data_IF_642784891871
#
_entry.id   IF_642784891871
#
_cell.length_a   1.000
_cell.length_b   1.000
_cell.length_c   1.000
_cell.angle_alpha   90.00
_cell.angle_beta   90.00
_cell.angle_gamma   90.00
#
_symmetry.space_group_name_H-M   'P 1'
#
loop_
_entity.id
_entity.type
_entity.pdbx_description
1 polymer ?
#
# COMPACT_ATOMS: atom_id res chain seq x y z
N UNK A 1 -1.11 2.59 -0.29
CA UNK A 1 -2.41 1.52 -0.17
C UNK A 1 -3.74 1.49 -1.08
N UNK A 2 -4.19 3.36 -1.02
CA UNK A 2 -5.48 3.23 -1.81
C UNK A 2 -5.37 3.21 -3.07
N UNK A 3 -4.09 2.96 -3.55
CA UNK A 3 -3.83 2.27 -5.27
C UNK A 3 -4.10 0.95 -5.64
N UNK A 4 -3.66 0.34 -4.54
CA UNK A 4 -4.41 -1.16 -4.60
C UNK A 4 -5.79 -1.78 -4.23
N UNK A 5 -6.52 -1.04 -3.20
CA UNK A 5 -7.74 -1.03 -2.95
C UNK A 5 -8.70 -0.07 -4.05
N UNK A 6 -8.14 0.73 -4.65
CA UNK A 6 -8.60 0.48 -5.80
C UNK A 6 -8.77 -0.09 -7.42
N UNK A 7 -7.49 -1.00 -7.71
CA UNK A 7 -7.57 -2.00 -8.19
C UNK A 7 -8.21 -3.34 -7.51
N UNK A 8 -8.51 -3.49 -6.56
CA UNK A 8 -9.31 -4.71 -5.87
C UNK A 8 -10.93 -4.29 -5.79
N UNK A 9 -11.31 -2.61 -6.11
CA UNK A 9 -12.56 -2.61 -6.15
C UNK A 9 -12.78 -2.52 -7.85
N UNK A 10 -11.91 -2.48 -8.78
CA UNK A 10 -11.75 -2.38 -10.26
C UNK A 10 -11.79 -4.12 -10.29
N UNK A 11 -11.31 -4.67 -9.98
CA UNK A 11 -11.41 -6.34 -9.71
C UNK A 11 -13.33 -7.09 -9.95
N UNK A 12 -13.25 -6.30 -8.52
CA UNK A 12 -14.89 -6.73 -7.95
C UNK A 12 -15.39 -5.98 -9.29
N UNK A 13 -15.47 -5.21 -9.75
CA UNK A 13 -16.74 -4.16 -11.02
C UNK A 13 -16.31 -5.56 -12.03
N UNK A 14 -15.14 -6.09 -12.62
CA UNK A 14 -14.94 -6.61 -14.16
C UNK A 14 -14.54 -5.65 -14.42
N UNK A 15 -13.84 -4.67 -14.50
CA UNK A 15 -13.16 -3.50 -14.79
C UNK A 15 -11.76 -3.49 -14.58
N UNK A 16 -11.27 -4.90 -15.37
CA UNK A 16 -9.93 -5.02 -15.68
C UNK A 16 -9.80 -6.16 -17.18
N UNK A 17 -8.39 -6.04 -17.86
CA UNK A 17 -7.71 -6.73 -18.13
C UNK A 17 -8.67 -8.70 -17.70
N UNK A 18 -8.96 -9.40 -18.98
CA UNK A 18 -9.33 -10.87 -18.43
C UNK A 18 -7.68 -11.75 -17.69
N UNK A 19 -6.45 -11.22 -17.82
CA UNK A 19 -5.69 -11.64 -16.91
C UNK A 19 -5.89 -11.42 -15.39
N UNK A 20 -6.65 -10.61 -14.90
CA UNK A 20 -6.86 -9.71 -13.60
C UNK A 20 -8.57 -10.22 -13.09
N UNK A 21 -9.03 -10.77 -14.10
CA UNK A 21 -10.58 -11.27 -13.84
C UNK A 21 -10.38 -12.24 -12.65
N UNK A 22 -11.21 -12.13 -11.65
CA UNK A 22 -11.45 -13.41 -10.85
C UNK A 22 -10.33 -13.32 -9.72
N UNK A 23 -9.14 -12.33 -9.83
CA UNK A 23 -8.50 -12.53 -8.79
C UNK A 23 -8.87 -11.98 -7.58
N UNK A 24 -7.83 -12.50 -6.69
CA UNK A 24 -8.08 -11.87 -4.97
C UNK A 24 -7.07 -10.98 -4.54
N UNK A 25 -7.22 -10.13 -4.05
CA UNK A 25 -5.76 -9.39 -3.21
C UNK A 25 -6.22 -9.46 -2.23
N UNK A 26 -4.53 -10.05 -1.31
CA UNK A 26 -4.51 -10.08 0.23
C UNK A 26 -3.99 -9.55 0.56
N UNK A 27 -4.08 -8.29 1.84
CA UNK A 27 -3.17 -7.46 2.71
C UNK A 27 -2.54 -8.36 3.57
N UNK A 28 -1.00 -8.59 3.46
CA UNK A 28 -0.36 -8.81 4.38
C UNK A 28 -0.10 -8.07 5.94
N UNK A 29 -0.99 -8.39 7.10
CA UNK A 29 -0.78 -7.58 8.01
C UNK A 29 0.13 -7.99 8.91
N UNK A 30 1.28 -7.21 8.79
CA UNK A 30 2.79 -8.00 9.59
C UNK A 30 2.24 -8.03 11.39
N UNK A 31 1.58 -6.67 11.44
CA UNK A 31 1.20 -6.42 12.85
C UNK A 31 0.37 -7.55 13.41
N UNK A 32 -0.63 -8.30 12.63
CA UNK A 32 -1.60 -9.25 13.16
C UNK A 32 -0.20 -10.66 13.52
N UNK A 33 1.01 -11.17 12.27
CA UNK A 33 1.39 -12.34 11.84
C UNK A 33 2.60 -12.12 13.39
N UNK A 34 2.74 -11.04 13.95
CA UNK A 34 3.77 -10.61 15.43
C UNK A 34 2.74 -10.42 16.32
N UNK A 35 2.09 -9.85 16.67
CA UNK A 35 0.67 -9.69 17.84
C UNK A 35 0.41 -11.08 18.51
N UNK A 36 0.44 -12.29 17.55
CA UNK A 36 0.73 -13.64 18.49
C UNK A 36 1.70 -14.39 18.39
N UNK A 37 2.80 -13.94 18.07
CA UNK A 37 4.03 -15.19 18.24
C UNK A 37 4.61 -14.43 18.88
N UNK A 38 5.01 -15.37 20.11
CA UNK A 38 6.00 -15.34 21.44
C UNK A 38 7.19 -15.44 21.00
N UNK A 39 7.51 -16.29 19.93
CA UNK A 39 8.60 -16.36 19.65
C UNK A 39 8.86 -16.30 18.13
N UNK A 40 10.13 -15.97 17.64
CA UNK A 40 10.23 -15.73 16.28
C UNK A 40 10.06 -16.74 14.81
N UNK A 41 10.12 -18.20 15.81
CA UNK A 41 10.18 -19.38 14.86
C UNK A 41 8.79 -19.25 14.62
N UNK A 42 7.47 -19.19 15.58
CA UNK A 42 5.71 -18.86 15.29
C UNK A 42 5.73 -17.86 14.27
N UNK A 43 6.32 -16.83 14.01
CA UNK A 43 6.13 -15.93 12.88
C UNK A 43 6.25 -16.63 11.70
N UNK A 44 7.32 -16.95 11.49
CA UNK A 44 7.92 -17.49 10.03
C UNK A 44 7.27 -18.64 10.00
N UNK A 45 6.44 -19.41 11.10
CA UNK A 45 5.58 -20.78 10.76
C UNK A 45 4.48 -20.05 9.80
N UNK A 46 3.79 -19.12 10.66
CA UNK A 46 2.64 -18.13 9.88
C UNK A 46 2.86 -17.40 8.71
N UNK A 47 4.15 -17.56 8.51
CA UNK A 47 4.41 -16.86 7.32
C UNK A 47 4.28 -17.78 5.95
N UNK A 48 5.21 -18.84 6.39
CA UNK A 48 5.48 -19.96 5.37
C UNK A 48 3.56 -20.52 5.38
N UNK A 49 3.00 -21.01 6.50
CA UNK A 49 1.59 -20.91 5.67
C UNK A 49 0.58 -20.18 5.25
N UNK A 50 0.76 -18.41 5.27
CA UNK A 50 0.39 -17.61 4.55
C UNK A 50 0.97 -17.88 2.57
N UNK A 51 2.06 -17.74 2.68
CA UNK A 51 2.86 -18.08 1.33
C UNK A 51 2.33 -19.24 0.49
N UNK A 52 1.97 -20.63 1.57
CA UNK A 52 1.61 -21.85 1.05
C UNK A 52 0.27 -21.48 0.63
N UNK A 53 -0.91 -20.75 1.14
CA UNK A 53 -1.85 -20.80 0.74
C UNK A 53 -2.30 -20.05 -0.68
N UNK A 54 -0.94 -18.46 -0.87
CA UNK A 54 -1.02 -18.12 -2.08
C UNK A 54 -0.56 -18.89 -3.11
N UNK A 55 1.16 -19.50 -2.92
CA UNK A 55 1.29 -20.78 -3.81
C UNK A 55 -0.16 -21.56 -4.28
N UNK A 56 -0.58 -22.53 -3.24
CA UNK A 56 -1.65 -23.27 -3.60
C UNK A 56 -2.94 -22.71 -4.40
N UNK A 57 -3.06 -21.23 -4.37
CA UNK A 57 -4.28 -20.47 -5.07
C UNK A 57 -3.85 -20.46 -6.69
N UNK A 58 -3.28 -21.06 -7.07
CA UNK A 58 -2.69 -21.61 -8.40
C UNK A 58 -2.53 -19.97 -9.25
N UNK A 59 -1.92 -19.17 -8.33
CA UNK A 59 -2.28 -17.44 -9.23
C UNK A 59 -3.18 -16.61 -8.90
N UNK A 60 -4.42 -17.27 -8.36
CA UNK A 60 -5.71 -16.36 -8.12
C UNK A 60 -5.40 -15.22 -6.80
N UNK A 61 -4.84 -15.45 -6.05
CA UNK A 61 -4.06 -14.58 -5.07
C UNK A 61 -2.91 -13.88 -5.46
N UNK A 62 -3.51 -12.43 -5.36
CA UNK A 62 -2.14 -11.43 -5.46
C UNK A 62 -2.45 -11.15 -3.66
N UNK A 63 -0.60 -11.27 -3.73
CA UNK A 63 -0.35 -10.58 -1.98
C UNK A 63 0.09 -9.27 -2.28
N UNK A 64 -0.45 -8.49 -1.62
CA UNK A 64 0.08 -6.85 -1.44
C UNK A 64 0.41 -7.18 -0.05
N UNK A 65 1.92 -6.04 -0.15
CA UNK A 65 2.75 -6.29 1.34
C UNK A 65 2.79 -4.36 1.27
N UNK A 66 2.04 -4.05 2.21
CA UNK A 66 2.61 -2.32 2.40
C UNK A 66 4.04 -2.76 2.68
N UNK A 67 4.27 -1.27 2.69
CA UNK A 67 5.88 -1.35 3.42
C UNK A 67 6.87 -2.33 3.14
N UNK A 68 7.07 -3.01 2.10
CA UNK A 68 7.91 -4.26 1.70
C UNK A 68 8.81 -4.10 2.55
N UNK A 69 9.68 -3.43 1.90
CA UNK A 69 11.09 -3.17 2.71
C UNK A 69 11.18 -3.61 4.15
N UNK A 70 9.98 -3.78 4.98
CA UNK A 70 10.29 -4.34 5.93
C UNK A 70 10.51 -6.14 6.92
N UNK A 71 9.93 -6.53 5.38
CA UNK A 71 10.51 -7.68 4.78
C UNK A 71 11.63 -8.09 4.29
N UNK A 72 12.23 -7.10 3.78
CA UNK A 72 13.46 -7.42 2.82
C UNK A 72 14.86 -6.99 3.77
N UNK A 73 14.41 -5.67 4.05
CA UNK A 73 15.47 -5.20 4.16
C UNK A 73 15.83 -5.47 6.27
N UNK A 74 14.91 -5.95 6.99
CA UNK A 74 15.36 -6.73 8.26
C UNK A 74 16.39 -6.61 8.75
N UNK A 75 17.09 -7.54 8.08
CA UNK A 75 18.54 -7.97 8.31
C UNK A 75 19.87 -7.49 8.62
N UNK A 76 19.63 -6.10 9.28
CA UNK A 76 21.04 -5.08 9.41
C UNK A 76 20.43 -4.85 11.21
N UNK A 77 19.38 -4.91 11.59
CA UNK A 77 19.39 -4.84 13.62
C UNK A 77 19.08 -6.61 14.05
N UNK A 78 19.59 -6.34 15.30
CA UNK A 78 19.45 -7.59 16.06
C UNK A 78 18.51 -8.66 16.61
N UNK A 79 17.24 -7.95 15.79
CA UNK A 79 15.78 -8.08 15.76
C UNK A 79 14.96 -8.97 14.50
N UNK A 80 15.94 -9.25 13.24
CA UNK A 80 15.51 -8.98 11.97
C UNK A 80 14.53 -10.13 11.30
N UNK A 81 13.89 -10.15 10.93
CA UNK A 81 12.56 -11.45 10.25
C UNK A 81 13.63 -11.51 9.17
N UNK A 82 13.97 -12.43 9.14
CA UNK A 82 14.63 -13.05 7.62
C UNK A 82 13.60 -13.67 6.39
N UNK A 83 12.27 -12.56 6.73
CA UNK A 83 11.30 -13.35 5.53
C UNK A 83 11.68 -13.48 4.20
N UNK A 84 12.90 -12.60 4.01
CA UNK A 84 13.04 -12.00 2.81
C UNK A 84 13.42 -13.31 1.72
N UNK A 85 14.34 -14.58 2.73
CA UNK A 85 14.77 -15.18 2.15
C UNK A 85 13.79 -16.62 2.16
N UNK A 86 12.30 -16.57 2.70
CA UNK A 86 11.17 -17.04 1.87
C UNK A 86 10.63 -16.67 0.99
N UNK A 87 10.55 -15.53 0.69
CA UNK A 87 9.83 -14.97 -0.58
C UNK A 87 10.93 -14.64 -1.85
N UNK A 88 12.37 -15.26 -1.83
CA UNK A 88 12.89 -15.13 -3.03
C UNK A 88 13.17 -16.12 -3.68
N UNK A 89 12.59 -17.20 -3.12
CA UNK A 89 12.70 -18.46 -4.07
C UNK A 89 11.41 -18.45 -5.35
N UNK A 90 10.11 -17.99 -4.08
CA UNK A 90 9.00 -18.11 -4.76
C UNK A 90 8.91 -17.06 -5.90
N UNK A 91 9.55 -15.64 -5.88
CA UNK A 91 9.56 -14.60 -6.05
C UNK A 91 9.90 -14.89 -7.94
N UNK A 92 10.90 -15.89 -7.60
CA UNK A 92 12.24 -16.38 -8.96
C UNK A 92 11.60 -17.94 -9.64
N UNK A 93 10.88 -18.77 -9.09
CA UNK A 93 10.08 -19.64 -9.26
C UNK A 93 8.85 -18.82 -10.38
N UNK A 94 7.97 -17.35 -10.09
CA UNK A 94 6.60 -16.57 -10.68
C UNK A 94 5.26 -17.72 -9.45
N UNK A 95 5.40 -18.18 -8.63
CA UNK A 95 4.69 -18.99 -7.63
C UNK A 95 4.66 -17.82 -6.63
N UNK A 96 4.90 -16.77 -6.35
CA UNK A 96 4.01 -15.55 -5.79
C UNK A 96 3.96 -14.35 -6.97
N UNK A 97 2.47 -14.15 -6.51
CA UNK A 97 2.33 -13.14 -7.42
C UNK A 97 1.89 -11.71 -5.63
N UNK A 98 2.99 -10.80 -6.13
CA UNK A 98 2.88 -9.31 -5.42
C UNK A 98 2.67 -8.65 -5.87
N UNK A 99 2.39 -7.22 -4.95
CA UNK A 99 2.32 -5.43 -5.35
C UNK A 99 3.09 -5.70 -4.03
N UNK A 100 4.03 -4.79 -3.61
CA UNK A 100 4.72 -3.97 -2.96
C UNK A 100 4.36 -2.90 -2.54
N UNK A 101 4.62 -1.63 -1.56
CA UNK A 101 4.57 -0.67 -1.64
C UNK A 101 5.41 -0.13 -0.73
N UNK A 102 6.17 0.71 -1.20
CA UNK A 102 7.70 1.39 -0.49
C UNK A 102 8.17 3.26 -0.74
N UNK A 103 8.36 3.78 -0.42
CA UNK A 103 9.32 5.26 -0.45
C UNK A 103 10.18 4.55 -1.28
N UNK A 104 10.81 5.73 -1.99
CA UNK A 104 12.01 5.79 -3.05
C UNK A 104 13.06 5.80 -2.09
N UNK A 105 12.98 6.00 -0.81
CA UNK A 105 14.46 5.84 -0.39
C UNK A 105 14.69 4.72 0.28
N UNK A 106 13.87 4.25 0.61
CA UNK A 106 13.35 2.35 1.85
C UNK A 106 13.82 1.73 0.25
N UNK A 107 13.22 1.93 -0.99
CA UNK A 107 13.34 0.87 -1.73
C UNK A 107 14.98 1.25 -2.63
N UNK A 108 15.75 2.29 -2.85
CA UNK A 108 17.33 2.52 -2.76
C UNK A 108 17.89 1.85 -1.77
N UNK A 109 17.93 1.79 -0.70
CA UNK A 109 18.62 1.12 0.75
C UNK A 109 18.51 0.10 0.77
N UNK A 110 16.91 -0.65 0.98
CA UNK A 110 17.16 -2.51 1.07
C UNK A 110 16.56 -3.27 -0.27
N UNK A 111 15.71 -2.40 -0.95
CA UNK A 111 15.46 -3.53 -2.75
C UNK A 111 16.27 -3.39 -3.64
N UNK A 112 16.96 -1.87 -4.09
CA UNK A 112 17.96 -1.99 -5.17
C UNK A 112 19.17 -2.70 -4.96
N UNK A 113 19.89 -2.73 -3.48
CA UNK A 113 21.46 -2.90 -3.26
C UNK A 113 20.91 -4.74 -3.35
N UNK A 114 20.11 -5.29 -3.34
CA UNK A 114 19.52 -6.89 -3.45
C UNK A 114 19.24 -7.32 -4.83
N UNK A 115 20.19 -8.04 -5.76
CA UNK A 115 20.40 -8.50 -7.00
C UNK A 115 19.11 -9.31 -7.32
N UNK A 116 18.71 -10.04 -6.43
CA UNK A 116 17.77 -10.90 -6.85
C UNK A 116 16.41 -10.44 -6.65
N UNK A 117 16.35 -9.33 -5.80
CA UNK A 117 14.47 -8.76 -5.80
C UNK A 117 14.64 -7.85 -6.76
N UNK A 118 15.77 -7.17 -6.87
CA UNK A 118 16.06 -5.94 -7.80
C UNK A 118 15.18 -6.61 -9.40
N UNK A 119 15.44 -8.02 -9.97
CA UNK A 119 15.56 -8.42 -11.00
C UNK A 119 13.69 -9.17 -11.08
N UNK A 120 13.28 -8.99 -9.67
CA UNK A 120 12.04 -9.79 -10.33
C UNK A 120 10.71 -8.71 -9.76
N UNK A 121 10.99 -7.53 -9.48
CA UNK A 121 10.09 -6.42 -9.29
C UNK A 121 10.62 -5.68 -10.52
N UNK A 122 9.36 -5.29 -10.88
CA UNK A 122 9.24 -4.19 -11.50
C UNK A 122 8.61 -2.90 -11.06
N UNK A 123 9.94 -1.71 -11.15
CA UNK A 123 9.26 -0.54 -10.51
C UNK A 123 8.18 0.80 -11.37
N UNK A 124 7.22 0.73 -10.69
CA UNK A 124 6.37 1.11 -10.83
C UNK A 124 5.98 2.44 -10.16
N UNK A 125 6.52 3.88 -10.26
CA UNK A 125 6.61 5.09 -9.93
C UNK A 125 5.21 5.60 -9.89
N UNK A 126 5.20 6.38 -8.68
CA UNK A 126 3.94 6.79 -8.09
C UNK A 126 4.33 8.23 -7.73
N UNK A 127 4.20 9.50 -8.62
CA UNK A 127 4.19 10.14 -7.90
C UNK A 127 2.99 11.17 -7.06
N UNK A 128 3.09 11.92 -6.49
CA UNK A 128 2.23 13.38 -5.32
C UNK A 128 1.92 13.66 -6.78
N UNK A 129 0.23 13.44 -6.62
CA UNK A 129 -0.74 14.07 -7.57
C UNK A 129 -0.60 15.80 -7.53
N UNK A 130 -0.73 16.14 -8.46
CA UNK A 130 -1.10 18.01 -8.72
C UNK A 130 -2.67 18.47 -8.02
N UNK A 131 -2.41 19.99 -7.73
CA UNK A 131 -3.42 20.33 -7.30
C UNK A 131 -4.47 20.23 -7.72
N UNK A 132 -5.13 19.65 -9.13
CA UNK A 132 -6.29 19.62 -9.63
C UNK A 132 -7.13 18.30 -9.41
N UNK A 133 -5.70 17.48 -9.66
CA UNK A 133 -5.60 15.79 -9.22
C UNK A 133 -6.47 15.89 -7.74
N UNK A 134 -5.66 16.65 -7.31
CA UNK A 134 -6.00 16.51 -5.29
C UNK A 134 -7.82 17.32 -5.39
N UNK A 135 -7.65 18.36 -5.81
CA UNK A 135 -9.10 18.92 -6.36
C UNK A 135 -10.47 17.66 -6.68
N UNK A 136 -9.92 17.05 -7.43
CA UNK A 136 -10.84 15.81 -8.09
C UNK A 136 -11.15 14.53 -6.77
N UNK A 137 -9.81 13.72 -6.29
CA UNK A 137 -9.54 13.21 -5.29
C UNK A 137 -10.55 13.95 -4.02
N UNK A 138 -10.56 14.97 -3.31
CA UNK A 138 -11.62 15.54 -2.64
C UNK A 138 -12.86 15.85 -2.60
N UNK A 139 -13.67 15.93 -4.00
CA UNK A 139 -14.64 16.00 -4.63
C UNK A 139 -14.98 14.81 -4.43
N UNK A 140 -14.42 13.73 -4.81
CA UNK A 140 -14.63 12.06 -4.44
C UNK A 140 -14.91 11.85 -2.74
N UNK A 141 -14.34 12.51 -2.23
CA UNK A 141 -14.54 12.15 -0.97
C UNK A 141 -15.15 12.90 -0.26
N UNK A 142 -15.79 13.49 -1.04
CA UNK A 142 -16.75 14.89 -0.13
C UNK A 142 -17.89 14.48 0.31
N UNK A 143 -18.87 13.50 -0.03
CA UNK A 143 -19.80 12.85 0.43
C UNK A 143 -19.33 11.98 1.74
N UNK A 144 -18.54 11.12 1.51
CA UNK A 144 -18.15 10.60 2.72
C UNK A 144 -18.21 11.28 3.97
N UNK A 145 -17.16 12.36 4.05
CA UNK A 145 -16.79 13.03 4.77
C UNK A 145 -18.08 14.19 5.12
N UNK A 146 -18.90 14.80 4.38
CA UNK A 146 -19.90 14.94 5.34
C UNK A 146 -21.09 14.23 6.15
N UNK A 147 -20.81 13.03 5.51
CA UNK A 147 -21.86 12.20 5.90
C UNK A 147 -21.40 11.88 7.47
N UNK A 148 -20.19 11.77 7.51
CA UNK A 148 -19.29 11.19 8.95
C UNK A 148 -19.37 13.09 9.87
N UNK A 149 -19.32 13.93 9.32
CA UNK A 149 -19.16 14.90 10.39
C UNK A 149 -20.58 15.81 10.64
N UNK A 150 -21.48 15.18 9.24
CA UNK A 150 -22.88 16.02 9.61
C UNK A 150 -22.90 17.10 9.11
N UNK A 151 -22.35 17.87 8.31
CA UNK A 151 -21.89 19.06 7.77
C UNK A 151 -22.15 18.99 6.29
N UNK A 152 -22.29 20.37 5.40
CA UNK A 152 -21.71 20.51 4.19
C UNK A 152 -20.23 21.29 3.96
N UNK A 153 -19.97 20.53 2.96
CA UNK A 153 -18.44 21.00 2.83
C UNK A 153 -18.83 21.73 0.98
N UNK A 154 -18.67 22.81 1.52
CA UNK A 154 -18.58 23.76 0.22
C UNK A 154 -17.22 23.28 -1.17
N UNK A 155 -17.87 23.53 -2.28
CA UNK A 155 -17.02 22.97 -3.17
C UNK A 155 -15.58 24.30 -3.06
N UNK A 156 -15.74 25.45 -2.85
CA UNK A 156 -14.94 26.77 -3.00
C UNK A 156 -13.80 26.35 -1.48
N UNK A 157 -14.34 25.42 -0.33
CA UNK A 157 -13.67 25.06 0.65
C UNK A 157 -12.49 23.95 0.22
N UNK A 158 -12.81 22.85 -0.59
CA UNK A 158 -11.77 21.94 -1.27
C UNK A 158 -10.71 22.59 -1.88
N UNK A 159 -10.94 23.49 -3.20
CA UNK A 159 -10.42 23.82 -3.90
C UNK A 159 -9.29 25.12 -2.92
N UNK A 160 -9.88 25.44 -1.65
CA UNK A 160 -8.90 26.27 -1.03
C UNK A 160 -8.17 25.28 -0.32
N UNK A 161 -8.10 23.94 0.17
CA UNK A 161 -7.84 23.14 1.03
C UNK A 161 -6.54 22.56 0.27
N UNK A 162 -6.62 22.33 -1.13
CA UNK A 162 -5.75 21.69 -2.32
C UNK A 162 -4.95 22.73 -2.20
N UNK A 163 -4.87 24.49 -2.33
CA UNK A 163 -4.20 25.11 -2.72
C UNK A 163 -3.56 25.51 -1.85
N UNK A 164 -4.31 25.52 -0.13
CA UNK A 164 -3.47 26.45 0.79
C UNK A 164 -2.68 25.11 1.29
N UNK A 165 -2.99 23.95 1.16
CA UNK A 165 -1.89 22.88 1.98
C UNK A 165 -0.68 22.71 0.96
N UNK A 166 -0.83 22.76 -0.57
CA UNK A 166 -0.05 23.12 -1.57
C UNK A 166 1.31 23.66 -1.12
N UNK A 167 0.40 24.94 -1.13
CA UNK A 167 1.39 26.24 -0.41
C UNK A 167 1.81 26.45 0.34
N UNK A 168 1.62 26.23 1.71
CA UNK A 168 1.96 26.00 2.67
C UNK A 168 2.73 25.64 3.62
N UNK A 169 2.10 24.05 3.69
CA UNK A 169 2.68 23.10 4.19
C UNK A 169 3.91 22.07 3.02
N UNK A 170 4.97 22.27 3.27
CA UNK A 170 6.18 22.00 2.73
C UNK A 170 6.76 20.48 3.24
N UNK A 171 6.31 19.71 4.06
CA UNK A 171 6.61 18.81 4.57
C UNK A 171 6.10 17.68 4.62
N UNK A 172 4.85 17.68 3.53
CA UNK A 172 4.07 16.68 3.59
C UNK A 172 3.89 16.50 2.44
N UNK A 173 3.10 15.82 1.67
CA UNK A 173 2.63 15.40 0.14
C UNK A 173 1.13 15.52 0.12
N UNK A 174 0.35 16.12 -0.99
CA UNK A 174 -0.51 15.57 -2.20
C UNK A 174 -0.81 14.44 -1.80
N UNK A 175 -2.41 13.64 -1.50
CA UNK A 175 -3.56 14.24 -1.49
C UNK A 175 -3.55 14.73 0.09
N UNK A 176 -2.70 14.07 0.69
CA UNK A 176 -3.10 13.66 2.35
C UNK A 176 -3.09 15.03 3.02
N UNK A 177 -1.76 15.94 2.90
CA UNK A 177 -2.32 17.16 4.39
C UNK A 177 -3.74 18.05 3.08
N UNK A 178 -4.29 18.09 2.00
CA UNK A 178 -5.08 18.11 1.82
C UNK A 178 -6.72 17.83 2.59
N UNK A 179 -6.31 16.49 2.19
CA UNK A 179 -7.51 15.88 3.24
C UNK A 179 -7.67 16.02 4.48
N UNK A 180 -6.93 15.79 5.34
CA UNK A 180 -6.25 16.23 6.79
C UNK A 180 -6.81 17.87 6.98
N UNK A 181 -6.88 18.61 5.98
CA UNK A 181 -7.05 20.34 5.89
C UNK A 181 -8.73 20.38 5.93
N UNK A 182 -9.41 19.22 5.28
CA UNK A 182 -10.75 19.45 5.10
C UNK A 182 -11.34 18.55 6.26
N UNK A 183 -10.53 17.33 6.59
CA UNK A 183 -11.34 17.12 8.15
C UNK A 183 -11.38 17.27 9.60
N UNK A 184 -10.13 17.96 9.95
CA UNK A 184 -9.72 19.40 10.59
C UNK A 184 -10.91 20.48 10.72
N UNK A 185 -10.80 20.55 9.61
CA UNK A 185 -12.31 22.01 9.34
C UNK A 185 -13.36 21.51 9.69
N UNK A 186 -13.90 20.10 9.33
CA UNK A 186 -15.17 19.33 9.86
C UNK A 186 -15.18 19.20 11.00
N UNK A 187 -14.61 18.34 11.74
CA UNK A 187 -14.49 18.05 12.93
C UNK A 187 -14.78 19.74 13.74
N UNK A 188 -16.24 19.69 14.42
CA UNK A 188 -16.66 20.36 15.66
C UNK A 188 -17.50 19.71 16.57
#
# INVERSE_FOLDING_TARGET
>A
TAIVEGLAQRIVKKDVPESLLDKTIFELDLSALVAGAKYRGEFEERLKAVLKEVKDSDGRIILFIDEIHMLVGAGKTDGAMDAGNMLKPMLARGELHCIGATTLNEYREYIEKDSALERRFQKVGVSEPDVEDTISILRGLKERYEVYHGVRIQDRALVAAAELSDRYITDRFLPDKAIDLVDQACAT
#
